data_IF_421002778270
#
_entry.id   IF_421002778270
#
_cell.length_a   1.000
_cell.length_b   1.000
_cell.length_c   1.000
_cell.angle_alpha   90.00
_cell.angle_beta   90.00
_cell.angle_gamma   90.00
#
_symmetry.space_group_name_H-M   'P 1'
#
loop_
_entity.id
_entity.type
_entity.pdbx_description
1 polymer ?
#
# COMPACT_ATOMS: atom_id res chain seq x y z
N UNK A 1 -34.78 7.55 28.06
CA UNK A 1 -34.93 7.21 26.81
C UNK A 1 -34.91 8.61 26.22
N UNK A 2 -34.21 8.16 25.26
CA UNK A 2 -33.61 9.48 24.29
C UNK A 2 -32.43 10.59 25.07
N UNK A 3 -31.27 10.63 24.08
CA UNK A 3 -30.51 11.49 24.04
C UNK A 3 -29.83 11.49 25.14
N UNK A 4 -28.81 10.86 25.54
CA UNK A 4 -27.30 11.46 25.98
C UNK A 4 -25.77 10.82 25.69
N UNK A 5 -25.52 11.97 25.22
CA UNK A 5 -23.80 11.54 24.82
C UNK A 5 -23.54 10.93 23.66
N UNK A 6 -23.90 11.49 22.40
CA UNK A 6 -22.97 12.24 21.21
C UNK A 6 -21.54 12.44 22.23
N UNK A 7 -20.41 11.90 22.48
CA UNK A 7 -19.62 12.76 23.20
C UNK A 7 -18.56 11.50 22.85
N UNK A 8 -18.02 12.22 22.18
CA UNK A 8 -16.52 12.07 21.41
C UNK A 8 -15.82 10.33 21.64
N UNK A 9 -15.31 9.83 20.06
CA UNK A 9 -15.77 10.46 18.91
C UNK A 9 -15.54 9.37 18.17
N UNK A 10 -15.36 9.72 16.76
CA UNK A 10 -14.56 8.75 15.34
C UNK A 10 -15.11 7.14 15.21
N UNK A 11 -15.73 7.20 14.49
CA UNK A 11 -16.12 6.10 13.82
C UNK A 11 -13.91 5.23 13.13
N UNK A 12 -14.02 4.27 14.34
CA UNK A 12 -12.65 3.25 13.78
C UNK A 12 -12.93 3.08 12.43
N UNK A 13 -13.17 3.51 11.58
CA UNK A 13 -12.88 3.35 9.89
C UNK A 13 -11.34 3.87 9.83
N UNK A 14 -10.53 3.13 10.64
CA UNK A 14 -8.95 3.45 10.79
C UNK A 14 -8.19 3.18 11.77
N UNK A 15 -8.34 1.28 11.15
CA UNK A 15 -7.93 0.33 11.82
C UNK A 15 -6.80 0.17 10.28
N UNK A 16 -6.42 0.93 9.55
CA UNK A 16 -5.58 0.65 8.57
C UNK A 16 -4.62 2.09 8.02
N UNK A 17 -3.84 1.91 8.83
CA UNK A 17 -2.24 2.09 8.42
C UNK A 17 -1.25 2.37 8.65
N UNK A 18 -0.83 0.78 9.39
CA UNK A 18 0.73 0.93 9.58
C UNK A 18 0.87 -0.80 8.82
N UNK A 19 1.22 -0.77 7.69
CA UNK A 19 2.24 -2.11 7.82
C UNK A 19 3.33 -2.14 9.10
N UNK A 20 3.47 -2.42 9.95
CA UNK A 20 4.91 -2.48 10.58
C UNK A 20 5.94 -3.08 9.77
N UNK A 21 6.39 -2.60 9.30
CA UNK A 21 7.43 -2.34 8.14
C UNK A 21 9.04 -3.52 10.02
N UNK A 22 8.68 -2.92 10.94
CA UNK A 22 9.35 -3.58 12.33
C UNK A 22 8.70 -5.28 12.05
N UNK A 23 7.53 -5.92 11.72
CA UNK A 23 7.26 -6.78 11.86
C UNK A 23 7.74 -8.02 10.75
N UNK A 24 8.83 -7.02 9.97
CA UNK A 24 9.17 -8.03 8.76
C UNK A 24 10.77 -8.39 9.36
N UNK A 25 11.04 -9.89 9.81
CA UNK A 25 12.35 -10.42 9.68
C UNK A 25 13.21 -9.70 8.74
N UNK A 26 14.45 -9.06 9.22
CA UNK A 26 15.89 -9.11 9.05
C UNK A 26 16.29 -9.83 7.61
N UNK A 27 16.23 -9.25 6.52
CA UNK A 27 16.63 -10.11 4.62
C UNK A 27 15.44 -10.90 3.89
N UNK A 28 14.29 -10.39 4.48
CA UNK A 28 13.17 -10.47 3.20
C UNK A 28 13.41 -8.85 2.40
N UNK A 29 13.04 -9.48 1.91
CA UNK A 29 12.79 -8.69 0.00
C UNK A 29 11.92 -8.85 -0.80
N UNK A 30 11.30 -7.60 -1.12
CA UNK A 30 10.55 -7.80 -2.38
C UNK A 30 11.25 -8.81 -3.65
N UNK A 31 10.57 -10.28 -3.84
CA UNK A 31 10.94 -10.74 -4.62
C UNK A 31 9.97 -11.08 -5.31
N UNK A 32 8.88 -11.18 -6.14
CA UNK A 32 7.91 -11.63 -6.31
C UNK A 32 7.93 -12.41 -7.63
N UNK A 33 7.73 -13.15 -8.02
CA UNK A 33 6.96 -14.43 -9.25
C UNK A 33 6.26 -12.83 -10.30
N UNK A 34 7.05 -13.85 -11.83
CA UNK A 34 6.30 -12.87 -12.78
C UNK A 34 4.63 -13.27 -12.77
N UNK A 35 3.78 -14.34 -12.23
CA UNK A 35 2.68 -14.37 -12.10
C UNK A 35 2.14 -13.76 -11.04
N UNK A 36 3.33 -13.32 -10.24
CA UNK A 36 2.36 -12.50 -9.08
C UNK A 36 2.55 -11.01 -8.98
N UNK A 37 3.70 -10.18 -9.80
CA UNK A 37 3.55 -9.42 -10.79
C UNK A 37 2.51 -9.02 -11.37
N UNK A 38 2.19 -9.96 -12.75
CA UNK A 38 0.82 -9.33 -13.01
C UNK A 38 -0.25 -9.80 -12.73
N UNK A 39 -0.57 -10.73 -12.33
CA UNK A 39 -1.81 -11.20 -11.36
C UNK A 39 -2.69 -10.71 -10.02
N UNK A 40 -1.42 -10.31 -9.32
CA UNK A 40 -1.74 -9.78 -8.27
C UNK A 40 -1.33 -8.27 -8.17
N UNK A 41 -0.36 -7.40 -8.75
CA UNK A 41 0.15 -6.41 -8.38
C UNK A 41 -0.49 -5.55 -9.86
N UNK A 42 -0.19 -5.80 -10.59
CA UNK A 42 -1.20 -5.03 -12.00
C UNK A 42 -2.17 -4.95 -12.26
N UNK A 43 -2.80 -6.26 -11.71
CA UNK A 43 -4.26 -6.61 -12.04
C UNK A 43 -4.92 -5.59 -10.65
N UNK A 44 -4.67 -5.61 -9.45
CA UNK A 44 -4.83 -4.74 -8.33
C UNK A 44 -4.50 -3.24 -8.55
N UNK A 45 -3.64 -2.81 -9.03
CA UNK A 45 -3.13 -1.39 -9.63
C UNK A 45 -4.40 -1.31 -10.85
N UNK A 46 -4.91 -1.51 -11.62
CA UNK A 46 -5.53 -1.43 -12.82
C UNK A 46 -7.09 -1.22 -12.45
N UNK A 47 -7.50 -2.17 -11.73
CA UNK A 47 -8.53 -2.51 -10.65
C UNK A 47 -9.22 -0.83 -9.98
N UNK A 48 -7.77 -0.29 -9.27
CA UNK A 48 -8.49 0.77 -8.15
C UNK A 48 -8.14 0.12 -7.20
N UNK A 49 -7.88 -0.73 -6.61
CA UNK A 49 -7.82 -1.58 -5.73
C UNK A 49 -6.19 -1.52 -4.57
N UNK A 50 -6.24 -1.60 -3.62
CA UNK A 50 -5.60 -1.07 -2.87
C UNK A 50 -4.34 -1.85 -2.10
N UNK A 51 -3.54 -1.73 -2.88
CA UNK A 51 -2.18 -2.67 -2.73
C UNK A 51 -1.34 -2.37 -1.01
N UNK A 52 -1.11 -3.36 -0.75
CA UNK A 52 -0.54 -3.18 0.91
C UNK A 52 1.31 -4.18 0.74
N UNK A 53 1.53 -3.95 1.43
CA UNK A 53 2.51 -2.43 1.13
C UNK A 53 2.19 -1.53 -0.38
N UNK A 54 2.39 -0.88 -0.18
CA UNK A 54 2.67 0.07 -1.35
C UNK A 54 4.11 0.45 -1.71
N UNK A 55 4.52 -0.98 -1.96
CA UNK A 55 6.38 -1.20 -2.48
C UNK A 55 6.57 -0.75 -3.91
N UNK A 56 5.19 -0.72 -5.00
CA UNK A 56 5.43 -0.15 -6.20
C UNK A 56 4.97 1.34 -6.48
N UNK A 57 5.72 2.49 -6.43
CA UNK A 57 5.53 3.70 -6.61
C UNK A 57 5.04 3.44 -8.24
N UNK A 58 4.09 4.82 -8.10
CA UNK A 58 3.41 5.65 -9.51
C UNK A 58 4.81 6.59 -10.10
N UNK A 59 5.54 5.91 -11.68
CA UNK A 59 6.43 7.30 -11.99
C UNK A 59 6.19 6.91 -13.63
N UNK A 60 6.14 8.15 -14.03
CA UNK A 60 6.45 8.34 -15.58
C UNK A 60 8.07 7.75 -16.15
N UNK A 61 7.81 6.33 -16.24
CA UNK A 61 8.70 6.06 -17.02
C UNK A 61 9.98 6.80 -18.06
N UNK A 62 8.70 7.39 -19.36
CA UNK A 62 9.05 8.51 -20.65
C UNK A 62 9.51 9.37 -20.51
N UNK A 63 9.70 9.84 -19.32
CA UNK A 63 10.06 11.32 -18.81
C UNK A 63 11.31 11.14 -18.06
N UNK A 64 11.54 10.24 -17.50
CA UNK A 64 12.87 10.31 -16.30
C UNK A 64 13.85 9.87 -16.80
N UNK A 65 14.96 9.94 -16.43
CA UNK A 65 16.06 8.80 -16.56
C UNK A 65 16.54 7.60 -16.27
N UNK A 66 17.30 7.02 -16.70
CA UNK A 66 17.20 5.67 -16.06
C UNK A 66 17.66 5.81 -14.46
N UNK A 67 18.80 6.92 -14.58
CA UNK A 67 19.53 6.80 -13.45
C UNK A 67 18.68 7.51 -11.71
N UNK A 68 17.75 8.72 -12.52
CA UNK A 68 16.50 9.10 -11.59
C UNK A 68 15.47 8.25 -10.81
N UNK A 69 15.88 6.92 -11.40
CA UNK A 69 14.98 5.68 -10.02
C UNK A 69 15.04 5.36 -8.97
N UNK A 70 16.90 5.99 -8.91
CA UNK A 70 16.89 5.77 -7.39
C UNK A 70 16.45 6.59 -5.96
N UNK A 71 15.69 7.28 -6.27
CA UNK A 71 15.14 8.39 -5.54
C UNK A 71 13.67 8.01 -4.82
#
# INVERSE_FOLDING_TARGET
MIDSWVRVGFTSESAMEVVEYSCVPPGFRFHPTEAELVGYYLARKVACQKIDPDVIRDVDLYRMEPWDLQG
#
